data_IF_370755498519
#
_entry.id   IF_370755498519
#
_cell.length_a   1.000
_cell.length_b   1.000
_cell.length_c   1.000
_cell.angle_alpha   90.00
_cell.angle_beta   90.00
_cell.angle_gamma   90.00
#
_symmetry.space_group_name_H-M   'P 1'
#
loop_
_entity.id
_entity.type
_entity.pdbx_description
1 polymer ?
#
# COMPACT_ATOMS: atom_id res chain seq x y z
N UNK A 1 -18.23 37.13 5.12
CA UNK A 1 -17.62 35.87 3.83
C UNK A 1 -16.18 36.07 4.30
N UNK A 2 -16.08 34.74 4.64
CA UNK A 2 -14.92 34.03 5.18
C UNK A 2 -14.21 33.29 3.78
N UNK A 3 -13.29 34.04 2.57
CA UNK A 3 -12.48 33.31 1.68
C UNK A 3 -11.73 32.07 2.63
N UNK A 4 -11.67 30.88 1.95
CA UNK A 4 -11.57 29.81 2.49
C UNK A 4 -9.77 29.68 2.09
N UNK A 5 -9.66 30.08 2.85
CA UNK A 5 -7.72 29.12 3.06
C UNK A 5 -7.51 27.53 3.00
N UNK A 6 -8.40 26.90 2.99
CA UNK A 6 -8.40 25.59 2.66
C UNK A 6 -8.59 25.22 0.91
N UNK A 7 -8.79 25.75 0.13
CA UNK A 7 -8.54 25.31 -0.95
C UNK A 7 -7.36 25.41 -1.84
N UNK A 8 -6.40 26.44 -1.14
CA UNK A 8 -5.04 26.50 -2.28
C UNK A 8 -3.96 25.13 -1.81
N UNK A 9 -4.57 24.69 -0.53
CA UNK A 9 -3.91 23.38 0.08
C UNK A 9 -4.22 22.20 -0.96
N UNK A 10 -5.40 22.13 -0.86
CA UNK A 10 -5.63 20.91 -2.02
C UNK A 10 -4.68 20.27 -2.94
N UNK A 11 -4.73 21.12 -4.02
CA UNK A 11 -3.31 20.68 -5.38
C UNK A 11 -1.97 20.12 -4.77
N UNK A 12 -1.84 20.97 -4.03
CA UNK A 12 -0.23 20.86 -3.00
C UNK A 12 -0.15 19.72 -2.45
N UNK A 13 -1.33 19.29 -1.74
CA UNK A 13 -0.95 18.24 -0.75
C UNK A 13 -1.26 16.75 -1.75
N UNK A 14 -2.72 16.98 -2.97
CA UNK A 14 -2.64 15.87 -3.88
C UNK A 14 -1.17 15.27 -4.25
N UNK A 15 -0.54 16.83 -4.82
CA UNK A 15 0.73 16.19 -5.20
C UNK A 15 1.86 15.41 -4.50
N UNK A 16 1.92 16.06 -3.33
CA UNK A 16 2.41 15.04 -2.32
C UNK A 16 1.99 13.82 -2.25
N UNK A 17 0.74 13.44 -2.33
CA UNK A 17 0.13 12.08 -2.52
C UNK A 17 0.65 11.41 -3.28
N UNK A 18 0.77 11.79 -4.74
CA UNK A 18 1.51 11.49 -5.57
C UNK A 18 3.35 10.80 -5.94
N UNK A 19 4.00 11.99 -5.15
CA UNK A 19 5.58 11.43 -5.03
C UNK A 19 5.58 10.67 -3.84
N UNK A 20 4.46 10.60 -2.85
CA UNK A 20 4.86 9.80 -2.00
C UNK A 20 4.39 8.22 -2.68
N UNK A 21 3.02 8.02 -3.05
CA UNK A 21 2.58 6.60 -3.55
C UNK A 21 3.65 6.47 -4.72
N UNK A 22 4.53 7.16 -5.48
CA UNK A 22 5.24 6.81 -6.43
C UNK A 22 6.52 5.93 -6.08
N UNK A 23 7.13 6.54 -4.75
CA UNK A 23 7.75 6.09 -4.13
C UNK A 23 7.79 4.97 -3.11
N UNK A 24 6.36 4.61 -2.76
CA UNK A 24 6.32 3.32 -2.06
C UNK A 24 5.79 2.10 -3.39
N UNK A 25 5.49 2.81 -4.51
CA UNK A 25 5.41 1.77 -5.48
C UNK A 25 6.77 1.12 -5.79
N UNK A 26 7.68 2.05 -5.68
CA UNK A 26 9.32 1.47 -6.20
C UNK A 26 9.88 0.42 -4.83
N UNK A 27 9.26 0.96 -3.64
CA UNK A 27 9.31 0.08 -2.49
C UNK A 27 8.75 -1.13 -1.99
N UNK A 28 7.52 -1.14 -2.98
CA UNK A 28 6.64 -2.77 -2.91
C UNK A 28 7.28 -3.56 -4.23
N UNK A 29 7.74 -2.48 -5.07
CA UNK A 29 8.07 -3.62 -6.30
C UNK A 29 9.90 -4.34 -5.99
N UNK A 30 10.51 -3.58 -5.52
CA UNK A 30 11.83 -4.33 -4.73
C UNK A 30 11.36 -5.23 -3.68
N UNK A 31 10.61 -5.34 -2.83
CA UNK A 31 10.06 -5.81 -1.81
C UNK A 31 9.65 -6.98 -2.45
N UNK A 32 8.91 -7.32 -3.43
CA UNK A 32 7.90 -8.11 -4.24
C UNK A 32 8.99 -8.95 -5.23
N UNK A 33 10.24 -8.47 -5.59
CA UNK A 33 10.90 -9.10 -6.09
C UNK A 33 11.94 -10.75 -5.27
N UNK A 34 11.87 -11.34 -5.81
CA UNK A 34 12.43 -13.26 -5.28
C UNK A 34 13.64 -12.86 -5.16
N UNK A 35 14.43 -12.03 -5.51
CA UNK A 35 15.99 -12.22 -5.32
C UNK A 35 16.79 -10.83 -4.79
N UNK A 36 16.09 -10.11 -4.30
CA UNK A 36 16.09 -9.11 -3.72
C UNK A 36 16.93 -9.47 -2.13
N UNK A 37 17.98 -9.13 -1.88
CA UNK A 37 18.63 -9.35 0.04
C UNK A 37 17.76 -8.97 0.70
N UNK A 38 17.00 -8.14 0.70
CA UNK A 38 15.76 -7.77 1.85
C UNK A 38 14.66 -8.80 2.56
N UNK A 39 15.09 -10.32 2.12
CA UNK A 39 14.28 -11.28 3.23
C UNK A 39 15.19 -12.07 3.06
N UNK A 40 15.09 -12.34 4.70
CA UNK A 40 15.61 -13.57 5.18
C UNK A 40 14.76 -14.15 5.26
N UNK A 41 15.14 -15.78 4.41
CA UNK A 41 14.62 -16.79 4.40
C UNK A 41 14.91 -18.26 5.96
N UNK A 42 14.29 -17.99 6.67
CA UNK A 42 14.18 -18.44 7.65
C UNK A 42 14.54 -20.20 7.36
N UNK A 43 15.19 -21.07 7.79
CA UNK A 43 16.17 -22.51 7.45
C UNK A 43 14.95 -23.60 7.55
N UNK A 44 14.13 -23.38 9.47
CA UNK A 44 13.77 -24.01 9.47
C UNK A 44 11.88 -24.37 9.13
N UNK A 45 11.77 -23.30 7.80
CA UNK A 45 10.41 -23.65 6.82
C UNK A 45 9.19 -22.37 7.45
N UNK A 46 9.80 -21.73 8.51
CA UNK A 46 9.09 -20.57 9.37
C UNK A 46 8.98 -19.65 8.59
N UNK A 47 8.93 -19.51 6.90
CA UNK A 47 8.21 -18.45 6.03
C UNK A 47 9.97 -17.28 6.13
N UNK A 48 9.78 -16.02 5.54
CA UNK A 48 10.82 -14.74 5.24
C UNK A 48 10.12 -14.03 6.52
N UNK A 49 11.60 -13.44 6.65
CA UNK A 49 11.41 -12.05 7.45
C UNK A 49 12.19 -11.32 6.77
N UNK A 50 11.95 -9.93 7.31
CA UNK A 50 12.32 -8.76 6.54
C UNK A 50 13.89 -8.49 7.04
N UNK A 51 14.50 -8.30 6.94
CA UNK A 51 16.09 -7.44 7.28
C UNK A 51 15.87 -6.03 6.84
N UNK A 52 15.52 -5.89 8.25
CA UNK A 52 15.40 -4.47 8.29
C UNK A 52 16.93 -3.44 8.08
N UNK A 53 18.03 -3.95 8.33
CA UNK A 53 18.56 -3.58 8.21
C UNK A 53 19.25 -2.87 7.01
N UNK A 54 19.08 -3.98 5.56
CA UNK A 54 19.27 -4.07 4.59
C UNK A 54 17.84 -2.88 4.03
N UNK A 55 17.15 -3.33 4.17
CA UNK A 55 16.02 -2.37 4.08
C UNK A 55 15.71 -0.59 4.43
N UNK A 56 16.52 -0.48 5.31
CA UNK A 56 16.96 0.95 5.70
C UNK A 56 17.68 1.55 4.85
N UNK A 57 18.86 0.62 4.32
CA UNK A 57 19.82 1.17 3.89
C UNK A 57 19.52 1.45 2.48
N UNK A 58 18.54 0.54 2.08
CA UNK A 58 18.17 0.37 0.26
C UNK A 58 16.84 1.65 0.40
N UNK A 59 16.36 1.87 1.54
CA UNK A 59 15.58 2.98 1.80
C UNK A 59 14.88 3.88 2.75
N UNK A 60 16.15 4.54 2.89
CA UNK A 60 15.98 5.81 3.75
C UNK A 60 15.29 6.47 4.18
N UNK A 61 14.49 6.81 5.54
CA UNK A 61 13.82 7.07 5.94
C UNK A 61 13.19 8.99 5.08
N UNK A 62 11.83 8.88 4.57
CA UNK A 62 11.74 10.44 3.86
C UNK A 62 11.10 10.89 4.38
N UNK A 63 10.04 10.32 6.28
CA UNK A 63 9.20 11.28 6.65
C UNK A 63 9.86 11.70 8.16
N UNK A 64 11.34 11.78 7.74
CA UNK A 64 12.07 11.51 9.44
C UNK A 64 12.11 10.46 10.06
N UNK A 65 12.25 10.73 11.39
CA UNK A 65 13.19 9.53 12.19
C UNK A 65 11.44 9.09 12.61
N UNK A 66 11.54 7.80 12.64
CA UNK A 66 10.47 6.58 13.44
C UNK A 66 10.34 7.22 14.66
N UNK A 67 8.72 7.63 15.31
CA UNK A 67 8.82 7.84 16.58
C UNK A 67 9.11 7.19 17.57
N UNK A 68 9.70 7.63 18.72
CA UNK A 68 9.60 6.73 20.21
C UNK A 68 8.45 5.83 20.18
N UNK A 69 8.65 4.47 20.41
CA UNK A 69 7.82 3.11 20.74
C UNK A 69 7.07 3.00 19.44
N UNK A 70 7.15 3.31 18.38
CA UNK A 70 6.82 2.66 17.02
C UNK A 70 8.03 1.21 16.95
N UNK A 71 7.09 0.62 16.52
CA UNK A 71 7.17 -0.91 15.70
C UNK A 71 7.21 -1.40 14.06
N UNK A 72 7.97 -1.66 13.77
CA UNK A 72 8.24 -1.82 12.36
C UNK A 72 8.02 -3.45 11.87
N UNK A 73 6.90 -4.13 11.13
CA UNK A 73 6.68 -5.43 10.63
C UNK A 73 6.64 -5.30 9.43
N UNK A 74 6.67 -6.87 9.01
CA UNK A 74 6.61 -6.65 7.67
C UNK A 74 6.18 -8.33 7.31
N UNK A 75 5.29 -8.56 6.60
CA UNK A 75 4.93 -9.97 6.24
C UNK A 75 4.82 -10.10 4.76
N UNK A 76 5.38 -11.12 4.06
CA UNK A 76 4.92 -11.17 2.38
C UNK A 76 4.71 -13.09 2.29
N UNK A 77 3.59 -12.38 1.38
CA UNK A 77 3.29 -13.77 0.96
C UNK A 77 2.93 -14.02 -0.76
N UNK A 78 2.92 -15.17 -1.56
CA UNK A 78 2.76 -15.17 -2.42
C UNK A 78 1.86 -16.66 -3.01
N UNK A 79 0.59 -16.36 -3.72
CA UNK A 79 -0.20 -17.40 -4.25
C UNK A 79 -0.36 -16.85 -5.49
N UNK A 80 -1.19 -17.94 -6.63
CA UNK A 80 -1.36 -17.74 -7.48
C UNK A 80 -3.02 -17.52 -7.07
N UNK A 81 -4.26 -16.42 -7.91
CA UNK A 81 -5.53 -16.76 -8.18
C UNK A 81 -6.04 -17.04 -9.24
N UNK A 82 -6.83 -17.41 -9.23
CA UNK A 82 -8.17 -17.37 -10.35
C UNK A 82 -8.67 -16.33 -11.35
N UNK A 83 -7.89 -15.00 -11.41
CA UNK A 83 -8.46 -13.79 -11.67
C UNK A 83 -7.35 -13.03 -12.54
N UNK A 84 -8.29 -12.15 -13.06
CA UNK A 84 -6.83 -11.45 -13.88
C UNK A 84 -6.69 -10.25 -13.28
N UNK A 85 -5.17 -9.63 -13.45
CA UNK A 85 -4.44 -8.60 -12.52
C UNK A 85 -5.72 -7.48 -12.40
N UNK A 86 -6.14 -7.16 -13.83
CA UNK A 86 -7.33 -6.38 -13.74
C UNK A 86 -8.64 -6.26 -12.76
N UNK A 87 -8.82 -7.61 -12.67
CA UNK A 87 -10.26 -7.68 -11.72
C UNK A 87 -9.80 -7.83 -10.14
N UNK A 88 -8.37 -8.07 -10.21
CA UNK A 88 -7.69 -8.48 -9.03
C UNK A 88 -7.36 -6.65 -7.77
N UNK A 89 -7.14 -5.65 -9.47
CA UNK A 89 -6.56 -4.64 -8.86
C UNK A 89 -8.27 -3.58 -8.29
N UNK A 90 -8.94 -3.93 -9.31
CA UNK A 90 -10.64 -3.36 -8.59
C UNK A 90 -11.08 -3.97 -7.94
N UNK A 91 -10.98 -4.89 -7.07
CA UNK A 91 -11.19 -5.65 -6.04
C UNK A 91 -10.62 -5.11 -5.16
N UNK A 92 -9.29 -4.38 -5.16
CA UNK A 92 -8.38 -4.17 -4.18
C UNK A 92 -8.80 -2.52 -4.32
N UNK A 93 -9.17 -1.67 -4.84
CA UNK A 93 -9.41 -0.87 -4.68
C UNK A 93 -10.76 -0.47 -4.36
N UNK A 94 -11.93 -0.64 -5.11
CA UNK A 94 -13.21 -1.05 -4.23
C UNK A 94 -13.57 -0.99 -3.33
N UNK A 95 -14.05 -0.37 -2.08
CA UNK A 95 -14.20 -0.49 -0.83
C UNK A 95 -15.12 -1.61 -0.12
N UNK A 96 -16.03 -1.99 -1.15
CA UNK A 96 -16.90 -2.87 -0.79
C UNK A 96 -16.55 -4.66 -0.94
N UNK A 97 -15.71 -4.74 -2.18
CA UNK A 97 -15.10 -5.54 -2.76
C UNK A 97 -13.91 -6.05 -1.97
N UNK A 98 -13.24 -4.75 -1.20
CA UNK A 98 -12.11 -5.49 -0.88
C UNK A 98 -12.23 -5.85 0.78
N UNK A 99 -13.30 -5.41 1.25
CA UNK A 99 -14.01 -5.91 2.67
C UNK A 99 -14.56 -7.53 2.33
N UNK A 100 -15.01 -7.63 1.32
CA UNK A 100 -15.42 -8.89 1.04
C UNK A 100 -14.62 -10.17 1.02
N UNK A 101 -13.33 -9.45 0.01
CA UNK A 101 -12.20 -10.42 0.00
C UNK A 101 -11.72 -10.81 1.53
N UNK A 102 -11.53 -9.56 2.51
CA UNK A 102 -11.12 -10.00 3.65
C UNK A 102 -11.80 -9.99 4.89
N UNK A 103 -12.64 -11.07 4.74
CA UNK A 103 -13.94 -11.03 5.52
C UNK A 103 -13.46 -11.06 7.45
N UNK A 104 -13.68 -10.87 7.91
CA UNK A 104 -13.46 -10.34 9.38
C UNK A 104 -11.95 -10.20 9.70
N UNK A 105 -11.72 -9.27 9.06
CA UNK A 105 -10.00 -8.57 8.93
C UNK A 105 -10.43 -7.03 9.31
N UNK A 106 -11.32 -6.87 7.90
CA UNK A 106 -11.50 -5.56 7.69
C UNK A 106 -13.02 -5.39 8.49
N UNK A 107 -12.98 -4.73 9.21
CA UNK A 107 -14.34 -3.80 10.17
C UNK A 107 -14.98 -2.75 9.75
N UNK A 108 -14.29 -2.02 9.35
CA UNK A 108 -15.19 -1.21 8.49
C UNK A 108 -14.06 -0.75 7.10
N UNK A 109 -14.70 0.53 6.47
CA UNK A 109 -13.75 0.69 5.62
C UNK A 109 -14.48 1.98 4.56
N UNK A 110 -14.23 3.07 3.88
CA UNK A 110 -14.59 3.72 3.15
C UNK A 110 -13.48 4.29 2.49
N UNK A 111 -14.05 4.76 1.19
CA UNK A 111 -13.21 5.66 0.34
C UNK A 111 -13.44 7.09 0.38
N UNK A 112 -12.33 8.15 1.16
CA UNK A 112 -13.34 9.49 1.43
C UNK A 112 -12.48 10.57 0.27
N UNK A 113 -11.72 10.24 -0.53
CA UNK A 113 -11.64 11.10 -1.69
C UNK A 113 -10.82 10.29 -2.89
N UNK A 114 -11.41 10.12 -4.10
CA UNK A 114 -10.75 9.72 -5.06
C UNK A 114 -10.02 11.01 -5.87
N UNK A 115 -8.86 10.70 -5.69
CA UNK A 115 -8.14 11.86 -6.08
C UNK A 115 -8.03 11.58 -7.57
N UNK A 116 -7.26 10.58 -7.67
CA UNK A 116 -7.40 10.31 -9.65
C UNK A 116 -7.85 9.07 -10.16
N UNK A 117 -8.62 8.72 -10.99
CA UNK A 117 -9.56 7.49 -11.47
C UNK A 117 -8.23 6.57 -12.19
N UNK A 118 -7.27 7.35 -12.63
CA UNK A 118 -6.42 6.88 -13.79
C UNK A 118 -6.46 6.85 -14.91
N UNK A 119 -5.61 6.40 -16.13
CA UNK A 119 -5.82 7.06 -17.47
C UNK A 119 -6.50 5.86 -18.15
N UNK A 120 -7.31 6.67 -19.27
CA UNK A 120 -7.93 5.67 -20.27
C UNK A 120 -8.60 4.66 -20.26
N UNK A 121 -9.55 5.38 -19.10
CA UNK A 121 -9.92 3.26 -18.48
C UNK A 121 -9.53 2.44 -18.05
N UNK A 122 -8.11 2.59 -17.47
CA UNK A 122 -7.53 1.58 -16.81
C UNK A 122 -6.86 2.39 -15.59
N UNK A 123 -6.74 1.37 -14.71
CA UNK A 123 -6.33 1.81 -13.07
C UNK A 123 -4.71 2.09 -13.03
N UNK A 124 -4.36 2.68 -14.22
CA UNK A 124 -3.21 3.43 -14.11
C UNK A 124 -3.02 4.57 -14.26
N UNK A 125 -2.17 5.03 -12.60
CA UNK A 125 -1.84 6.13 -11.48
C UNK A 125 -3.40 6.39 -11.07
N UNK A 126 -4.08 5.30 -11.00
CA UNK A 126 -5.83 5.62 -9.58
C UNK A 126 -4.82 6.03 -8.41
N UNK A 127 -5.55 6.57 -8.07
CA UNK A 127 -4.97 7.38 -6.84
C UNK A 127 -5.98 7.99 -5.47
N UNK A 128 -6.51 6.97 -4.42
CA UNK A 128 -7.52 7.34 -3.59
C UNK A 128 -6.89 7.61 -2.02
N UNK A 129 -7.74 8.39 -1.31
CA UNK A 129 -7.78 8.48 0.17
C UNK A 129 -8.97 7.67 0.97
N UNK A 130 -8.35 6.85 1.55
CA UNK A 130 -9.08 5.46 2.17
C UNK A 130 -8.79 5.79 4.08
N UNK A 131 -10.21 5.34 4.55
CA UNK A 131 -10.26 5.21 6.01
C UNK A 131 -10.50 3.99 6.02
N UNK A 132 -10.00 2.84 7.26
CA UNK A 132 -10.44 1.51 7.43
C UNK A 132 -10.14 0.96 9.01
N UNK A 133 -10.71 0.44 9.54
CA UNK A 133 -10.78 -0.41 10.60
C UNK A 133 -10.37 -1.92 10.50
N UNK A 134 -8.69 -1.90 10.88
CA UNK A 134 -8.77 -3.59 10.75
C UNK A 134 -8.39 -4.19 12.25
N UNK A 135 -9.46 -5.26 11.84
CA UNK A 135 -9.64 -6.11 13.25
C UNK A 135 -8.84 -7.52 13.03
N UNK A 136 -7.99 -7.87 14.15
CA UNK A 136 -7.41 -8.98 14.46
C UNK A 136 -8.09 -10.40 14.82
N UNK A 137 -8.57 -11.49 14.67
CA UNK A 137 -9.68 -12.23 15.15
C UNK A 137 -9.05 -12.67 16.59
N UNK A 138 -7.68 -11.86 16.92
CA UNK A 138 -7.58 -12.19 18.47
C UNK A 138 -8.04 -11.44 19.25
N UNK A 139 -8.85 -11.52 20.58
CA UNK A 139 -9.35 -9.99 21.28
C UNK A 139 -8.40 -9.46 21.91
N UNK A 140 -7.10 -9.75 22.45
CA UNK A 140 -6.09 -9.27 22.65
C UNK A 140 -5.45 -8.28 22.07
N UNK A 141 -5.44 -8.06 21.01
CA UNK A 141 -5.06 -6.87 19.75
C UNK A 141 -6.50 -6.37 19.60
N UNK A 142 -6.26 -4.88 20.09
CA UNK A 142 -7.26 -3.87 19.58
C UNK A 142 -7.23 -3.59 18.13
N UNK A 143 -8.84 -2.90 17.80
CA UNK A 143 -8.85 -2.75 16.52
C UNK A 143 -8.43 -1.47 16.20
N UNK A 144 -7.52 -1.33 14.51
CA UNK A 144 -6.25 -0.40 14.56
C UNK A 144 -7.18 0.53 13.67
N UNK A 145 -7.60 2.11 13.78
CA UNK A 145 -8.08 2.62 12.80
C UNK A 145 -7.05 3.88 11.95
N UNK A 146 -6.90 2.96 10.55
CA UNK A 146 -6.00 4.22 9.80
C UNK A 146 -6.87 4.60 8.62
N UNK A 147 -5.91 5.41 8.22
CA UNK A 147 -6.13 6.52 7.20
C UNK A 147 -4.70 6.91 6.42
N UNK A 148 -4.81 6.35 4.65
CA UNK A 148 -3.73 5.43 4.39
C UNK A 148 -4.43 6.09 2.64
N UNK A 149 -2.96 6.23 1.92
CA UNK A 149 -3.26 6.38 0.12
C UNK A 149 -3.46 5.01 -0.42
N UNK A 150 -4.32 4.97 -1.55
CA UNK A 150 -4.60 3.22 -2.26
C UNK A 150 -3.78 4.11 -3.74
N UNK A 151 -2.62 3.15 -4.11
CA UNK A 151 -2.14 3.61 -5.48
C UNK A 151 -2.32 2.88 -6.14
N UNK A 152 -2.25 2.47 -7.42
CA UNK A 152 -2.54 1.26 -8.34
C UNK A 152 -1.82 2.28 -9.79
N UNK A 153 -1.00 1.01 -9.99
CA UNK A 153 -0.21 1.81 -11.56
C UNK A 153 0.08 0.30 -12.13
N UNK A 154 0.08 0.16 -13.68
CA UNK A 154 0.60 -0.66 -14.61
C UNK A 154 1.79 -0.42 -14.99
N UNK A 155 2.85 -0.70 -13.94
CA UNK A 155 4.66 -1.49 -14.37
C UNK A 155 4.11 -1.62 -15.47
N UNK A 156 4.50 -1.37 -16.63
CA UNK A 156 4.64 -2.64 -17.58
C UNK A 156 6.30 -3.02 -17.69
N UNK A 157 6.75 -4.21 -16.81
CA UNK A 157 8.11 -4.76 -17.50
C UNK A 157 8.31 -4.71 -18.60
N UNK A 158 9.06 -3.93 -18.97
CA UNK A 158 9.87 -4.38 -20.28
C UNK A 158 10.55 -5.59 -20.17
N UNK A 159 9.90 -6.62 -20.93
CA UNK A 159 10.47 -8.01 -21.26
C UNK A 159 12.13 -7.25 -21.86
N UNK A 160 12.65 -7.30 -21.20
CA UNK A 160 14.37 -7.18 -21.88
C UNK A 160 14.55 -8.19 -22.55
N UNK A 161 14.28 -7.96 -23.71
CA UNK A 161 14.53 -9.33 -25.40
C UNK A 161 16.18 -9.09 -25.38
N UNK A 162 16.89 -10.15 -24.63
CA UNK A 162 18.04 -10.24 -25.01
C UNK A 162 18.24 -11.39 -26.42
#
# INVERSE_FOLDING_TARGET
>A
MSRSLMDYDIPIQRNEYLVQASRAMEVLLKLGNVNAPLWNRNIEGGGETLNFVEYERDFPPFLGTKPPGFVSEATRARSVVPMTSLTLVEALLNADQWREMFIGMIGSCTTMEVISNGTGGSRNGALQLMKAEIQLISPLVPVRGLKFIRFANSKHRAMDCG
#
